data_IF_519582165711
#
_entry.id   IF_519582165711
#
_cell.length_a   1.000
_cell.length_b   1.000
_cell.length_c   1.000
_cell.angle_alpha   90.00
_cell.angle_beta   90.00
_cell.angle_gamma   90.00
#
_symmetry.space_group_name_H-M   'P 1'
#
loop_
_entity.id
_entity.type
_entity.pdbx_description
1 polymer ?
#
# COMPACT_ATOMS: atom_id res chain seq x y z
N UNK A 1 -24.58 5.87 25.99
CA UNK A 1 -24.11 7.05 24.57
C UNK A 1 -22.40 7.71 25.30
N UNK A 2 -21.44 7.27 24.64
CA UNK A 2 -20.14 8.47 24.66
C UNK A 2 -18.99 7.08 24.75
N UNK A 3 -19.12 5.82 24.40
CA UNK A 3 -17.53 4.99 24.36
C UNK A 3 -17.00 5.26 22.89
N UNK A 4 -18.25 5.35 22.03
CA UNK A 4 -18.27 5.12 20.49
C UNK A 4 -16.53 5.85 20.27
N UNK A 5 -17.09 6.83 19.97
CA UNK A 5 -16.33 8.18 19.33
C UNK A 5 -14.40 8.16 19.83
N UNK A 6 -14.09 7.82 21.06
CA UNK A 6 -12.64 7.53 21.44
C UNK A 6 -12.25 6.22 21.03
N UNK A 7 -12.82 5.31 20.24
CA UNK A 7 -12.46 4.22 19.62
C UNK A 7 -11.91 4.89 18.17
N UNK A 8 -12.95 5.43 17.99
CA UNK A 8 -13.03 5.86 16.34
C UNK A 8 -11.84 6.79 16.09
N UNK A 9 -11.45 7.43 16.86
CA UNK A 9 -10.29 8.54 16.86
C UNK A 9 -8.82 8.00 17.23
N UNK A 10 -8.65 6.84 17.95
CA UNK A 10 -7.98 6.01 17.82
C UNK A 10 -7.76 5.25 16.61
N UNK A 11 -8.71 4.52 15.56
CA UNK A 11 -8.34 3.71 14.80
C UNK A 11 -8.18 4.82 13.67
N UNK A 12 -9.11 5.94 13.36
CA UNK A 12 -8.44 7.20 12.50
C UNK A 12 -6.78 7.38 12.67
N UNK A 13 -6.36 7.44 14.24
CA UNK A 13 -4.98 7.82 14.21
C UNK A 13 -4.16 6.55 13.70
N UNK A 14 -4.18 5.51 13.87
CA UNK A 14 -3.95 4.11 13.40
C UNK A 14 -3.61 4.01 11.77
N UNK A 15 -4.77 4.90 11.30
CA UNK A 15 -4.64 4.73 9.97
C UNK A 15 -4.01 5.26 9.54
N UNK A 16 -3.83 6.69 9.99
CA UNK A 16 -2.96 8.02 9.21
C UNK A 16 -1.43 7.54 9.69
N UNK A 17 -1.12 6.82 10.64
CA UNK A 17 0.10 6.13 10.71
C UNK A 17 0.41 4.93 9.73
N UNK A 18 -0.07 4.19 9.71
CA UNK A 18 -0.31 3.58 8.57
C UNK A 18 0.05 3.96 6.95
N UNK A 19 -0.69 5.21 6.96
CA UNK A 19 -0.74 5.79 5.29
C UNK A 19 0.57 6.25 5.27
N UNK A 20 1.72 6.83 6.81
CA UNK A 20 2.79 7.62 6.07
C UNK A 20 3.55 6.52 6.24
N UNK A 21 3.44 5.51 6.86
CA UNK A 21 4.44 4.28 6.57
C UNK A 21 4.65 3.65 5.44
N UNK A 22 3.54 3.74 4.83
CA UNK A 22 3.14 3.27 3.38
C UNK A 22 3.62 3.84 2.59
N UNK A 23 3.63 5.20 2.62
CA UNK A 23 3.93 6.25 1.39
C UNK A 23 5.36 6.48 1.68
N UNK A 24 6.15 6.47 2.98
CA UNK A 24 7.22 6.19 3.28
C UNK A 24 8.02 5.02 1.95
N UNK A 25 7.57 3.91 2.33
CA UNK A 25 7.65 2.51 2.31
C UNK A 25 8.22 2.20 0.27
N UNK A 26 6.77 3.52 0.02
CA UNK A 26 6.71 3.41 -1.49
C UNK A 26 7.30 4.68 -2.23
N UNK A 27 7.06 5.61 -1.38
CA UNK A 27 7.82 6.38 -2.17
C UNK A 27 9.55 6.54 -2.52
N UNK A 28 10.38 5.58 -1.05
CA UNK A 28 11.30 5.40 -1.68
C UNK A 28 11.94 4.24 -2.63
N UNK A 29 10.80 4.07 -3.61
CA UNK A 29 11.53 3.01 -4.70
C UNK A 29 10.98 3.38 -5.39
N UNK A 30 9.30 4.24 -5.95
CA UNK A 30 8.65 4.69 -6.70
C UNK A 30 8.90 6.31 -6.98
N UNK A 31 9.45 6.61 -8.24
CA UNK A 31 9.68 8.50 -8.60
C UNK A 31 7.90 9.26 -8.67
N UNK A 32 7.17 8.08 -9.72
CA UNK A 32 5.80 8.69 -10.28
C UNK A 32 5.02 8.92 -9.02
N UNK A 33 4.94 10.28 -8.82
CA UNK A 33 4.07 10.98 -7.15
C UNK A 33 2.34 10.24 -7.31
N UNK A 34 1.34 9.98 -8.80
CA UNK A 34 0.61 9.88 -8.70
C UNK A 34 0.52 8.01 -8.59
N UNK A 35 1.24 7.14 -9.26
CA UNK A 35 2.19 5.79 -8.74
C UNK A 35 2.27 5.63 -7.50
N UNK A 36 2.98 6.38 -6.95
CA UNK A 36 2.87 6.11 -5.00
C UNK A 36 1.74 6.45 -4.63
N UNK A 37 0.69 7.52 -5.03
CA UNK A 37 -0.28 7.61 -4.05
C UNK A 37 -1.22 6.35 -4.59
N UNK A 38 -0.99 5.98 -5.49
CA UNK A 38 -2.41 4.47 -6.02
C UNK A 38 -1.64 3.28 -4.87
N UNK A 39 -0.47 2.96 -5.50
CA UNK A 39 0.32 2.36 -4.72
C UNK A 39 -0.19 1.97 -2.91
N UNK A 40 -0.32 3.54 -2.37
CA UNK A 40 -0.61 4.08 -0.89
C UNK A 40 -2.31 3.14 -0.69
N UNK A 41 -2.61 3.38 -1.57
CA UNK A 41 -4.59 3.61 -1.34
C UNK A 41 -4.60 2.03 -1.51
N UNK A 42 -3.74 1.08 -2.53
CA UNK A 42 -4.16 -0.25 -2.76
C UNK A 42 -4.11 -1.17 -1.73
N UNK A 43 -2.71 -0.61 -1.00
CA UNK A 43 -2.33 -1.18 0.40
C UNK A 43 -3.15 -1.03 1.08
N UNK A 44 -3.88 -0.03 1.64
CA UNK A 44 -4.68 0.46 2.99
C UNK A 44 -6.12 -0.47 2.65
N UNK A 45 -6.10 -0.14 1.29
CA UNK A 45 -7.53 -1.54 0.56
C UNK A 45 -7.17 -2.55 1.60
N UNK A 46 -5.89 -3.14 1.12
CA UNK A 46 -5.52 -4.67 1.61
C UNK A 46 -5.68 -4.69 2.77
N UNK A 47 -5.21 -3.45 3.38
CA UNK A 47 -4.73 -3.86 5.52
C UNK A 47 -6.11 -3.84 5.86
N UNK A 48 -7.44 -2.71 5.83
CA UNK A 48 -8.45 -3.23 5.70
C UNK A 48 -9.38 -3.85 5.52
N UNK A 49 -9.05 -4.67 4.58
CA UNK A 49 -9.73 -5.71 4.29
C UNK A 49 -9.05 -6.96 4.92
N UNK A 50 -7.61 -6.95 5.35
CA UNK A 50 -7.48 -8.25 6.30
C UNK A 50 -7.35 -7.86 7.37
N UNK A 51 -7.80 -6.63 8.22
CA UNK A 51 -8.24 -6.35 9.39
C UNK A 51 -8.38 -6.89 10.55
N UNK A 52 -9.86 -7.49 10.06
CA UNK A 52 -10.31 -8.76 10.82
C UNK A 52 -10.02 -9.90 11.40
N UNK A 53 -9.26 -10.41 10.62
CA UNK A 53 -8.22 -11.53 10.27
C UNK A 53 -6.63 -11.80 11.15
N UNK A 54 -6.23 -10.54 11.31
CA UNK A 54 -4.50 -10.05 11.57
C UNK A 54 -4.64 -9.59 13.13
N UNK A 55 -3.78 -9.99 13.92
CA UNK A 55 -3.48 -9.48 15.35
C UNK A 55 -3.23 -7.85 15.08
N UNK A 56 -3.21 -7.31 16.38
CA UNK A 56 -3.29 -5.76 16.26
C UNK A 56 -1.85 -4.78 15.80
N UNK A 57 -0.95 -6.30 16.26
CA UNK A 57 0.71 -6.00 16.41
C UNK A 57 0.99 -6.42 14.44
N UNK A 58 0.34 -6.72 13.79
CA UNK A 58 0.78 -7.69 12.85
C UNK A 58 0.34 -6.49 11.63
N UNK A 59 -0.78 -5.43 11.86
CA UNK A 59 -1.08 -4.72 10.79
C UNK A 59 -0.25 -3.58 10.20
N UNK A 60 0.66 -3.37 10.95
CA UNK A 60 2.12 -2.74 10.30
C UNK A 60 3.27 -3.33 9.76
N UNK A 61 3.27 -4.49 10.21
CA UNK A 61 4.36 -5.25 9.49
C UNK A 61 3.72 -6.01 8.22
N UNK A 62 2.41 -6.24 8.14
CA UNK A 62 1.71 -6.45 7.10
C UNK A 62 1.29 -5.48 5.44
N UNK A 63 0.82 -4.19 6.13
CA UNK A 63 1.21 -3.23 4.99
C UNK A 63 2.75 -2.78 4.35
N UNK A 64 3.59 -3.39 5.03
CA UNK A 64 4.82 -3.14 4.84
C UNK A 64 5.26 -4.13 3.56
N UNK A 65 4.77 -5.24 4.24
CA UNK A 65 5.06 -6.65 2.95
C UNK A 65 4.30 -6.54 1.80
N UNK A 66 2.82 -5.69 2.33
CA UNK A 66 2.11 -5.55 0.98
C UNK A 66 2.47 -5.03 0.03
N UNK A 67 2.54 -3.48 0.35
CA UNK A 67 3.29 -2.10 -0.31
C UNK A 67 4.49 -2.58 -0.84
N UNK A 68 5.51 -3.38 -0.37
CA UNK A 68 6.88 -4.26 -0.97
C UNK A 68 6.19 -4.79 -2.28
N UNK A 69 5.44 -5.97 -2.33
CA UNK A 69 5.17 -6.73 -2.99
C UNK A 69 3.98 -5.97 -4.02
N UNK A 70 3.54 -4.69 -4.02
CA UNK A 70 2.71 -4.69 -4.62
C UNK A 70 3.69 -3.31 -5.78
N UNK A 71 5.31 -2.59 -5.24
CA UNK A 71 5.98 -2.39 -5.67
C UNK A 71 6.86 -2.97 -7.00
N UNK A 72 7.00 -4.28 -6.04
CA UNK A 72 7.90 -5.34 -6.81
C UNK A 72 6.75 -5.98 -8.53
N UNK A 73 5.86 -6.05 -8.05
CA UNK A 73 4.88 -6.48 -9.10
C UNK A 73 4.64 -5.28 -10.60
N UNK A 74 4.53 -4.03 -9.91
CA UNK A 74 4.83 -3.37 -11.22
C UNK A 74 6.08 -2.94 -11.65
N UNK A 75 7.29 -3.23 -11.00
CA UNK A 75 8.23 -3.28 -11.65
C UNK A 75 8.82 -4.65 -13.01
N UNK A 76 7.94 -5.38 -12.20
CA UNK A 76 7.59 -6.57 -13.12
C UNK A 76 7.27 -6.09 -14.52
N UNK A 77 5.54 -5.65 -13.97
CA UNK A 77 4.83 -5.10 -15.78
C UNK A 77 6.04 -3.83 -16.45
N UNK A 78 6.41 -3.36 -15.63
CA UNK A 78 7.10 -2.40 -16.32
C UNK A 78 8.12 -3.34 -17.34
N UNK A 79 8.73 -3.76 -17.10
CA UNK A 79 9.98 -4.65 -17.40
C UNK A 79 9.78 -5.57 -18.64
N UNK A 80 8.22 -6.04 -18.43
CA UNK A 80 7.58 -6.96 -19.66
C UNK A 80 6.92 -6.21 -20.59
N UNK A 81 6.34 -4.91 -20.30
CA UNK A 81 6.14 -4.18 -21.45
C UNK A 81 6.93 -3.78 -21.79
N UNK A 82 8.53 -3.42 -21.41
CA UNK A 82 9.39 -2.51 -22.27
C UNK A 82 10.03 -4.00 -22.55
N UNK A 83 10.22 -5.32 -22.70
CA UNK A 83 10.80 -6.58 -23.41
C UNK A 83 10.03 -6.16 -24.75
N UNK A 84 8.54 -6.26 -24.61
CA UNK A 84 7.52 -6.53 -25.48
C UNK A 84 7.64 -5.25 -26.62
N UNK A 85 7.55 -4.19 -26.15
CA UNK A 85 7.49 -3.02 -27.22
C UNK A 85 8.04 -3.29 -28.12
N UNK A 86 9.16 -4.02 -28.39
CA UNK A 86 9.84 -4.18 -29.41
C UNK A 86 9.44 -5.30 -30.59
N UNK A 87 8.00 -5.61 -30.42
CA UNK A 87 7.63 -6.53 -30.68
C UNK A 87 5.88 -5.55 -31.79
N UNK A 88 6.02 -4.67 -31.54
CA UNK A 88 4.93 -3.51 -31.97
C UNK A 88 4.96 -2.76 -33.30
N UNK A 89 6.31 -3.15 -34.34
CA UNK A 89 6.54 -2.80 -35.25
C UNK A 89 7.52 -3.53 -36.28
N UNK A 90 6.45 -4.77 -36.51
CA UNK A 90 6.40 -5.75 -37.44
C UNK A 90 5.09 -6.16 -38.35
#
# INVERSE_FOLDING_TARGET
MGTDSKGDEAGDADLVQLHDLVRRVVGARVRDAAMVDDLVQETLVRVLAARGRLDDGALAPYAVVTARNLVRTLAREDERRRRHSHRLFE
#
